data_IF_543887929271
#
_entry.id   IF_543887929271
#
_cell.length_a   1.000
_cell.length_b   1.000
_cell.length_c   1.000
_cell.angle_alpha   90.00
_cell.angle_beta   90.00
_cell.angle_gamma   90.00
#
_symmetry.space_group_name_H-M   'P 1'
#
loop_
_entity.id
_entity.type
_entity.pdbx_description
1 polymer ?
#
# COMPACT_ATOMS: atom_id res chain seq x y z
N UNK A 1 -23.59 -20.82 21.01
CA UNK A 1 -22.05 -20.19 19.86
C UNK A 1 -22.00 -19.05 19.45
N UNK A 2 -20.82 -18.30 20.54
CA UNK A 2 -21.02 -17.38 20.00
C UNK A 2 -20.23 -17.09 18.76
N UNK A 3 -20.47 -16.62 17.79
CA UNK A 3 -20.30 -16.32 16.39
C UNK A 3 -18.67 -15.19 16.82
N UNK A 4 -17.52 -16.40 16.86
CA UNK A 4 -16.18 -15.68 16.85
C UNK A 4 -15.58 -15.37 14.81
N UNK A 5 -16.56 -14.17 14.78
CA UNK A 5 -16.23 -13.11 13.28
C UNK A 5 -15.26 -12.44 13.91
N UNK A 6 -13.95 -12.64 13.02
CA UNK A 6 -13.08 -11.59 13.50
C UNK A 6 -13.34 -10.01 13.62
N UNK A 7 -12.91 -9.25 15.07
CA UNK A 7 -13.03 -7.88 14.61
C UNK A 7 -13.38 -6.98 13.27
N UNK A 8 -14.29 -6.33 13.42
CA UNK A 8 -13.40 -5.52 11.77
C UNK A 8 -12.29 -4.96 11.97
N UNK A 9 -11.66 -4.62 13.10
CA UNK A 9 -10.18 -4.23 13.29
C UNK A 9 -9.30 -5.04 12.57
N UNK A 10 -9.73 -6.34 12.91
CA UNK A 10 -8.88 -7.61 12.49
C UNK A 10 -8.86 -7.73 11.14
N UNK A 11 -9.93 -7.72 10.64
CA UNK A 11 -10.29 -7.84 9.12
C UNK A 11 -9.47 -6.65 8.64
N UNK A 12 -9.64 -5.16 8.87
CA UNK A 12 -8.92 -4.36 8.42
C UNK A 12 -7.45 -4.55 8.18
N UNK A 13 -7.06 -4.51 9.52
CA UNK A 13 -5.48 -4.92 9.38
C UNK A 13 -5.36 -6.22 8.69
N UNK A 14 -5.61 -7.02 8.24
CA UNK A 14 -5.52 -8.42 7.65
C UNK A 14 -5.15 -7.95 5.93
N UNK A 15 -6.16 -7.47 5.69
CA UNK A 15 -6.51 -6.43 4.30
C UNK A 15 -5.59 -5.83 3.76
N UNK A 16 -4.96 -4.66 4.83
CA UNK A 16 -3.71 -4.22 4.75
C UNK A 16 -2.73 -4.71 4.92
N UNK A 17 -2.32 -5.38 5.72
CA UNK A 17 -0.87 -6.99 5.32
C UNK A 17 -0.99 -7.28 4.00
N UNK A 18 -2.25 -8.08 3.33
CA UNK A 18 -1.88 -8.61 2.49
C UNK A 18 -1.99 -7.88 1.10
N UNK A 19 -2.20 -6.73 1.15
CA UNK A 19 -1.51 -5.45 0.36
C UNK A 19 -0.08 -4.96 0.09
N UNK A 20 -0.14 -4.69 1.29
CA UNK A 20 1.52 -4.15 2.04
C UNK A 20 2.58 -5.18 0.89
N UNK A 21 2.13 -7.01 1.90
CA UNK A 21 2.64 -7.99 0.92
C UNK A 21 2.98 -8.07 -0.41
N UNK A 22 2.02 -7.58 -1.33
CA UNK A 22 1.80 -7.38 -2.95
C UNK A 22 2.46 -6.59 -3.09
N UNK A 23 2.18 -5.26 -2.84
CA UNK A 23 2.64 -3.75 -3.07
C UNK A 23 4.74 -3.71 -3.01
N UNK A 24 4.33 -4.18 -1.66
CA UNK A 24 6.04 -4.08 -1.73
C UNK A 24 7.31 -4.63 -2.72
N UNK A 25 7.11 -5.59 -3.22
CA UNK A 25 8.08 -5.78 -4.36
C UNK A 25 7.90 -4.71 -5.58
N UNK A 26 7.12 -4.10 -5.79
CA UNK A 26 6.47 -3.49 -6.66
C UNK A 26 7.46 -1.83 -6.54
N UNK A 27 6.92 -1.53 -5.25
CA UNK A 27 7.52 -0.14 -4.66
C UNK A 27 9.42 -0.14 -4.46
N UNK A 28 9.83 -1.16 -4.33
CA UNK A 28 10.98 -1.75 -4.06
C UNK A 28 11.74 -1.25 -5.44
N UNK A 29 11.49 -2.41 -6.07
CA UNK A 29 11.97 -1.75 -7.75
C UNK A 29 11.45 -0.41 -8.15
N UNK A 30 10.62 0.52 -8.03
CA UNK A 30 10.58 1.43 -8.12
C UNK A 30 11.67 2.15 -7.59
N UNK A 31 11.42 2.20 -6.10
CA UNK A 31 12.78 2.80 -5.32
C UNK A 31 14.26 2.76 -5.59
N UNK A 32 14.69 1.49 -6.46
CA UNK A 32 16.03 1.23 -7.09
C UNK A 32 16.42 2.24 -7.97
N UNK A 33 15.50 2.50 -8.76
CA UNK A 33 15.22 3.74 -10.01
C UNK A 33 15.66 5.42 -9.52
N UNK A 34 15.43 5.42 -7.54
CA UNK A 34 15.96 6.60 -7.51
C UNK A 34 14.37 7.72 -7.52
N UNK A 35 13.25 7.03 -7.72
CA UNK A 35 12.11 7.85 -8.04
C UNK A 35 11.67 8.26 -6.37
N UNK A 36 11.50 9.63 -6.10
CA UNK A 36 11.25 10.41 -5.36
C UNK A 36 9.06 10.32 -4.88
N UNK A 37 8.90 10.48 -3.58
CA UNK A 37 7.74 10.17 -3.53
C UNK A 37 6.59 10.86 -4.59
N UNK A 38 6.74 11.89 -4.85
CA UNK A 38 5.71 12.57 -6.50
C UNK A 38 6.08 11.28 -7.32
N UNK A 39 6.80 10.92 -7.56
CA UNK A 39 7.52 10.24 -9.14
C UNK A 39 6.65 8.72 -8.80
N UNK A 40 7.19 7.95 -7.39
CA UNK A 40 6.61 6.87 -7.38
C UNK A 40 5.12 6.98 -7.17
N UNK A 41 4.26 7.72 -7.26
CA UNK A 41 3.01 8.27 -7.21
C UNK A 41 2.30 7.84 -8.84
N UNK A 42 2.87 8.72 -9.80
CA UNK A 42 2.97 8.10 -10.59
C UNK A 42 3.15 7.20 -11.29
N UNK A 43 4.27 6.54 -10.92
CA UNK A 43 4.65 5.31 -11.37
C UNK A 43 3.66 4.32 -10.81
N UNK A 44 3.32 3.95 -9.86
CA UNK A 44 2.09 3.43 -9.29
C UNK A 44 1.00 3.91 -10.04
N UNK A 45 0.42 4.51 -10.33
CA UNK A 45 -1.03 4.93 -11.07
C UNK A 45 -0.94 4.39 -12.68
N UNK A 46 0.27 5.15 -13.64
CA UNK A 46 0.57 4.43 -14.80
C UNK A 46 0.38 2.80 -14.77
N UNK A 47 1.52 2.25 -13.68
CA UNK A 47 1.02 0.71 -13.89
C UNK A 47 -0.25 0.31 -13.23
N UNK A 48 -1.71 1.15 -12.84
CA UNK A 48 -2.75 0.45 -12.48
C UNK A 48 -2.70 0.06 -10.98
N UNK A 49 -1.48 0.22 -10.64
CA UNK A 49 -1.81 0.34 -9.04
C UNK A 49 -2.76 0.95 -8.41
N UNK A 50 -3.75 0.45 -7.32
CA UNK A 50 -4.33 1.54 -6.31
C UNK A 50 -4.03 1.27 -5.10
N UNK A 51 -4.53 1.89 -3.83
CA UNK A 51 -4.29 2.29 -2.61
C UNK A 51 -5.00 0.96 -2.22
N UNK A 52 -4.35 0.93 -0.74
CA UNK A 52 -5.51 -0.75 -0.19
C UNK A 52 -7.14 -0.15 -0.27
N UNK A 53 -7.23 1.15 -0.08
CA UNK A 53 -9.06 1.85 -0.31
C UNK A 53 -9.43 1.59 -1.68
N UNK A 54 -8.71 1.50 -2.49
CA UNK A 54 -8.94 1.51 -4.37
C UNK A 54 -8.44 2.45 -4.94
N UNK A 55 -8.06 3.69 -4.13
CA UNK A 55 -8.45 4.88 -4.51
C UNK A 55 -6.76 5.03 -5.38
N UNK A 56 -6.58 6.49 -6.37
CA UNK A 56 -5.08 6.74 -6.94
C UNK A 56 -4.36 7.19 -5.99
N UNK A 57 -2.87 6.72 -5.95
CA UNK A 57 -1.92 7.55 -5.00
C UNK A 57 -1.43 8.89 -5.56
N UNK A 58 -1.76 9.60 -4.24
CA UNK A 58 -1.46 10.81 -4.28
C UNK A 58 -0.04 10.51 -3.83
N UNK A 59 0.95 11.70 -3.42
CA UNK A 59 2.29 12.03 -2.79
C UNK A 59 2.31 11.37 -1.27
N UNK A 60 1.06 12.70 -0.54
CA UNK A 60 0.87 11.62 0.42
C UNK A 60 0.30 10.56 0.75
N UNK A 61 0.03 9.91 0.04
CA UNK A 61 -0.69 8.28 0.35
C UNK A 61 0.55 7.53 -0.07
N UNK A 62 1.59 8.17 -0.61
CA UNK A 62 3.20 7.24 -0.95
C UNK A 62 3.85 7.28 0.53
N UNK A 63 3.85 8.78 0.37
CA UNK A 63 4.62 9.04 2.03
C UNK A 63 4.02 7.92 2.87
N UNK A 64 2.78 7.72 3.23
CA UNK A 64 2.05 6.62 4.38
C UNK A 64 2.15 5.53 4.00
N UNK A 65 2.55 5.53 2.79
CA UNK A 65 2.87 4.01 2.11
C UNK A 65 4.38 3.49 2.61
N UNK A 66 5.06 4.10 2.08
CA UNK A 66 6.71 4.23 2.38
C UNK A 66 6.78 3.85 4.14
N UNK A 67 6.64 5.03 5.02
CA UNK A 67 6.32 4.88 6.52
C UNK A 67 5.61 3.56 6.98
N UNK A 68 4.37 2.80 6.39
CA UNK A 68 4.29 1.40 6.64
C UNK A 68 4.89 0.43 5.98
N UNK A 69 5.74 0.11 5.27
CA UNK A 69 6.37 -0.57 4.39
C UNK A 69 8.07 -1.07 5.00
N UNK A 70 8.53 0.24 5.29
CA UNK A 70 9.96 0.45 5.52
C UNK A 70 10.53 1.08 6.67
N UNK A 71 9.22 1.27 7.96
CA UNK A 71 9.46 1.60 9.38
C UNK A 71 10.14 0.42 10.19
#
# INVERSE_FOLDING_TARGET
MRHTGTSFAEARANRTRKYDEKIKPVVEDLLDYGLGSAALANALNTKGHVTVTGKEYTTASVVALLARLFK
#
